data_IF_319538626735
#
_entry.id   IF_319538626735
#
_cell.length_a   1.000
_cell.length_b   1.000
_cell.length_c   1.000
_cell.angle_alpha   90.00
_cell.angle_beta   90.00
_cell.angle_gamma   90.00
#
_symmetry.space_group_name_H-M   'P 1'
#
loop_
_entity.id
_entity.type
_entity.pdbx_description
1 polymer ?
#
# COMPACT_ATOMS: atom_id res chain seq x y z
N UNK A 1 -1.16 13.54 -18.77
CA UNK A 1 -0.33 13.83 -17.57
C UNK A 1 1.39 12.90 -18.02
N UNK A 2 2.45 13.45 -17.01
CA UNK A 2 3.49 12.99 -17.57
C UNK A 2 4.40 12.28 -16.20
N UNK A 3 4.94 10.91 -16.50
CA UNK A 3 5.28 10.35 -15.13
C UNK A 3 6.48 10.40 -15.16
N UNK A 4 6.96 10.83 -13.61
CA UNK A 4 8.40 10.65 -12.31
C UNK A 4 8.98 9.49 -13.24
N UNK A 5 10.36 9.83 -13.74
CA UNK A 5 11.07 8.75 -13.77
C UNK A 5 11.46 8.16 -12.31
N UNK A 6 11.05 6.81 -12.06
CA UNK A 6 12.22 6.39 -11.04
C UNK A 6 12.12 4.58 -11.10
N UNK A 7 13.21 4.37 -10.20
CA UNK A 7 13.69 3.22 -10.85
C UNK A 7 13.54 1.87 -9.86
N UNK A 8 13.63 0.82 -9.76
CA UNK A 8 13.24 -0.13 -8.96
C UNK A 8 14.76 -1.17 -9.27
N UNK A 9 15.44 -1.31 -8.00
CA UNK A 9 16.86 -2.03 -7.73
C UNK A 9 16.30 -3.67 -7.53
N UNK A 10 16.15 -3.93 -8.29
CA UNK A 10 15.18 -5.57 -8.07
C UNK A 10 16.45 -7.08 -8.05
N UNK A 11 16.73 -7.60 -6.73
CA UNK A 11 17.40 -8.81 -6.64
C UNK A 11 16.77 -9.77 -6.34
N UNK A 12 16.90 -11.07 -7.37
CA UNK A 12 16.16 -11.72 -7.54
C UNK A 12 16.98 -13.24 -7.77
N UNK A 13 16.76 -14.07 -7.63
CA UNK A 13 17.28 -15.69 -7.74
C UNK A 13 18.66 -16.01 -7.00
N UNK A 14 18.11 -16.17 -5.40
CA UNK A 14 19.64 -16.10 -4.47
C UNK A 14 19.47 -17.56 -4.24
N UNK A 15 20.86 -18.08 -4.53
CA UNK A 15 21.01 -19.19 -3.62
C UNK A 15 22.55 -19.17 -3.29
N UNK A 16 22.53 -20.21 -2.09
CA UNK A 16 23.69 -20.29 -1.96
C UNK A 16 24.63 -22.04 -1.73
N UNK A 17 25.80 -22.22 -2.63
CA UNK A 17 26.77 -23.40 -2.78
C UNK A 17 27.84 -22.79 -1.56
N UNK A 18 27.79 -23.91 -1.20
CA UNK A 18 28.65 -24.49 -0.12
C UNK A 18 29.62 -24.99 -0.55
N UNK A 19 31.37 -25.29 -0.62
CA UNK A 19 31.99 -26.43 -0.81
C UNK A 19 31.50 -27.78 -0.24
N UNK A 20 32.18 -28.72 -0.63
CA UNK A 20 31.75 -30.22 -0.72
C UNK A 20 32.16 -30.43 1.21
N UNK A 21 32.86 -30.22 1.14
CA UNK A 21 33.47 -30.67 3.02
C UNK A 21 32.61 -29.51 3.76
N UNK A 22 32.15 -28.69 3.73
CA UNK A 22 31.15 -28.27 4.66
C UNK A 22 29.33 -28.57 4.62
N UNK A 23 29.46 -30.03 4.96
CA UNK A 23 28.01 -30.70 5.29
C UNK A 23 27.49 -29.98 6.35
N UNK A 24 28.27 -29.78 7.56
CA UNK A 24 27.39 -29.16 8.42
C UNK A 24 26.50 -27.70 8.54
N UNK A 25 27.16 -27.25 7.72
CA UNK A 25 27.07 -25.39 7.04
C UNK A 25 25.26 -26.01 6.00
N UNK A 26 25.18 -26.82 5.22
CA UNK A 26 24.10 -26.52 4.51
C UNK A 26 22.88 -27.13 5.20
N UNK A 27 22.79 -27.41 6.79
CA UNK A 27 21.41 -27.68 7.35
C UNK A 27 21.12 -26.99 7.84
N UNK A 28 21.84 -25.73 7.98
CA UNK A 28 21.15 -24.26 8.67
C UNK A 28 20.56 -23.58 7.93
N UNK A 29 19.82 -22.61 8.43
CA UNK A 29 19.43 -21.62 7.46
C UNK A 29 19.70 -20.37 8.05
N UNK A 30 19.79 -19.88 6.49
CA UNK A 30 20.65 -18.40 6.08
C UNK A 30 19.68 -17.71 5.70
N UNK A 31 19.72 -16.29 6.03
CA UNK A 31 19.14 -14.84 5.06
C UNK A 31 20.32 -14.29 4.71
N UNK A 32 19.73 -13.31 3.54
CA UNK A 32 20.79 -11.99 3.41
C UNK A 32 19.74 -11.06 3.67
N UNK A 33 20.96 -10.31 4.12
CA UNK A 33 20.36 -8.63 4.57
C UNK A 33 20.85 -7.87 3.62
N UNK A 34 19.78 -6.96 2.98
CA UNK A 34 20.33 -5.96 2.18
C UNK A 34 20.56 -4.52 2.41
N UNK A 35 21.46 -3.74 2.32
CA UNK A 35 21.17 -2.31 2.82
C UNK A 35 22.30 -1.61 1.79
N UNK A 36 21.46 -0.70 1.39
CA UNK A 36 21.52 0.32 0.71
C UNK A 36 21.59 1.97 1.71
N UNK A 37 22.91 2.58 1.11
CA UNK A 37 22.65 3.54 1.76
C UNK A 37 21.92 4.73 2.01
N UNK A 38 21.04 5.15 2.55
CA UNK A 38 19.62 6.26 2.65
C UNK A 38 17.86 5.27 2.59
N UNK A 39 18.66 4.09 2.26
CA UNK A 39 17.39 3.20 2.24
C UNK A 39 16.90 1.99 3.39
N UNK A 40 16.00 1.61 4.13
CA UNK A 40 15.99 1.23 5.09
C UNK A 40 16.07 -0.25 4.54
N UNK A 41 17.06 -0.96 5.53
CA UNK A 41 17.38 -2.81 5.17
C UNK A 41 16.40 -4.01 4.87
N UNK A 42 16.19 -4.41 4.16
CA UNK A 42 15.41 -5.04 3.72
C UNK A 42 16.66 -6.82 4.02
N UNK A 43 15.60 -7.97 4.28
CA UNK A 43 16.03 -9.07 4.59
C UNK A 43 15.18 -10.25 3.87
N UNK A 44 15.81 -11.29 3.32
CA UNK A 44 15.28 -11.95 2.69
C UNK A 44 16.04 -14.07 2.79
N UNK A 45 14.95 -14.57 3.15
CA UNK A 45 15.57 -16.04 3.68
C UNK A 45 16.04 -16.72 2.35
N UNK A 46 17.31 -17.20 2.02
CA UNK A 46 17.99 -17.90 1.17
C UNK A 46 18.29 -19.48 1.16
N UNK A 47 17.53 -19.58 -0.51
CA UNK A 47 17.34 -21.12 -0.77
C UNK A 47 18.72 -21.84 -1.23
N UNK A 48 19.03 -23.18 0.12
CA UNK A 48 20.37 -23.45 -0.32
C UNK A 48 19.97 -24.58 -1.54
N UNK A 49 21.23 -24.56 -2.42
CA UNK A 49 21.15 -25.64 -3.49
C UNK A 49 22.59 -26.83 -3.40
N UNK A 50 21.69 -27.88 -2.89
CA UNK A 50 22.52 -29.23 -2.10
C UNK A 50 23.49 -29.96 -3.27
N UNK A 51 23.32 -29.72 -4.36
CA UNK A 51 23.95 -30.67 -5.74
C UNK A 51 23.86 -29.67 -6.68
N UNK A 52 24.96 -29.85 -7.70
CA UNK A 52 25.20 -29.27 -9.52
C UNK A 52 24.28 -29.70 -9.96
N UNK A 53 23.28 -28.80 -10.65
CA UNK A 53 22.02 -29.18 -11.17
C UNK A 53 20.40 -28.47 -10.84
N UNK A 54 20.54 -28.23 -9.59
CA UNK A 54 19.38 -27.78 -8.97
C UNK A 54 19.32 -26.64 -9.91
N UNK A 55 17.69 -26.41 -10.06
CA UNK A 55 17.53 -24.85 -10.86
C UNK A 55 17.47 -24.14 -9.96
N UNK A 56 18.06 -22.96 -9.80
CA UNK A 56 17.87 -21.42 -8.79
C UNK A 56 16.54 -20.99 -9.23
N UNK A 57 15.45 -20.88 -8.26
CA UNK A 57 14.36 -20.10 -8.28
C UNK A 57 14.09 -18.76 -8.58
N UNK A 58 12.91 -18.92 -9.73
CA UNK A 58 13.10 -17.26 -10.51
C UNK A 58 12.59 -16.67 -9.40
N UNK A 59 12.51 -16.14 -8.40
CA UNK A 59 11.78 -15.65 -7.62
C UNK A 59 12.37 -14.66 -7.36
N UNK A 60 11.76 -13.03 -6.96
CA UNK A 60 12.28 -12.34 -6.29
C UNK A 60 12.46 -11.50 -4.88
N UNK A 61 13.69 -11.41 -4.83
CA UNK A 61 13.54 -12.09 -2.97
C UNK A 61 13.71 -10.06 -2.13
N UNK A 62 14.13 -8.91 -3.28
CA UNK A 62 14.11 -7.71 -2.94
C UNK A 62 14.12 -6.97 -3.79
N UNK A 63 12.81 -5.83 -3.79
CA UNK A 63 12.67 -4.36 -4.21
C UNK A 63 12.84 -3.06 -3.57
N UNK A 64 13.86 -2.58 -4.28
CA UNK A 64 14.48 -1.18 -3.67
C UNK A 64 13.78 -0.15 -4.81
N UNK A 65 12.81 0.62 -4.87
CA UNK A 65 12.01 1.46 -5.35
C UNK A 65 12.65 3.14 -4.81
N UNK A 66 13.29 3.67 -5.60
CA UNK A 66 14.13 4.71 -5.67
C UNK A 66 13.74 6.06 -6.91
N UNK A 67 13.41 7.00 -6.31
CA UNK A 67 13.07 7.78 -7.15
C UNK A 67 14.39 8.50 -7.65
N UNK A 68 14.79 9.88 -8.39
CA UNK A 68 14.88 10.49 -9.12
C UNK A 68 15.81 10.98 -8.21
N UNK A 69 15.43 12.25 -7.22
CA UNK A 69 15.95 13.10 -6.11
C UNK A 69 16.89 12.09 -5.16
N UNK A 70 16.33 10.91 -5.16
CA UNK A 70 17.33 9.97 -3.83
C UNK A 70 18.37 9.13 -5.13
N UNK A 71 17.94 8.80 -5.93
CA UNK A 71 19.10 8.73 -6.86
C UNK A 71 20.54 9.61 -7.15
N UNK A 72 19.85 11.04 -7.44
CA UNK A 72 20.88 12.24 -7.04
C UNK A 72 21.24 12.62 -5.79
N UNK A 73 20.78 12.20 -5.19
CA UNK A 73 21.77 12.79 -3.86
C UNK A 73 22.08 11.08 -3.37
N UNK A 74 22.36 10.14 -4.07
CA UNK A 74 22.97 9.08 -3.37
C UNK A 74 24.58 9.24 -4.49
N UNK A 75 24.14 9.56 -5.88
CA UNK A 75 25.34 10.53 -6.84
C UNK A 75 26.03 11.52 -6.25
N UNK A 76 25.62 12.26 -5.43
CA UNK A 76 26.01 13.53 -5.04
C UNK A 76 27.28 13.34 -3.87
N UNK A 77 26.76 12.07 -2.95
CA UNK A 77 27.50 11.71 -1.84
C UNK A 77 28.61 10.50 -2.07
N UNK A 78 28.41 10.33 -3.64
CA UNK A 78 29.59 9.04 -3.65
C UNK A 78 29.94 9.44 -4.89
N UNK A 79 31.20 8.88 -5.82
CA UNK A 79 32.51 8.99 -7.07
C UNK A 79 31.52 8.15 -7.95
N UNK A 80 30.25 8.77 -8.06
CA UNK A 80 29.62 8.10 -9.32
C UNK A 80 29.42 7.00 -8.90
N UNK A 81 29.95 5.65 -7.98
CA UNK A 81 28.83 4.75 -7.79
C UNK A 81 28.27 4.61 -6.09
N UNK A 82 27.05 3.77 -6.31
CA UNK A 82 26.81 3.84 -4.63
C UNK A 82 26.96 1.75 -4.64
N UNK A 83 27.17 1.43 -3.63
CA UNK A 83 27.57 0.45 -3.34
C UNK A 83 26.54 -0.24 -2.36
N UNK A 84 25.43 -1.33 -3.05
CA UNK A 84 24.29 -1.97 -2.51
C UNK A 84 24.98 -3.72 -1.49
N UNK A 85 25.45 -3.85 -0.28
CA UNK A 85 26.16 -4.81 0.24
C UNK A 85 24.86 -5.27 0.69
N UNK A 86 25.08 -6.80 0.82
CA UNK A 86 24.41 -8.19 0.80
C UNK A 86 25.47 -8.54 1.91
N UNK A 87 24.53 -8.96 2.82
CA UNK A 87 25.43 -9.36 4.25
C UNK A 87 24.58 -10.41 4.46
N UNK A 88 25.25 -12.16 4.34
CA UNK A 88 24.98 -13.32 4.25
C UNK A 88 25.13 -13.76 5.75
N UNK A 89 23.86 -14.02 6.48
CA UNK A 89 23.72 -14.31 8.01
C UNK A 89 23.06 -15.60 7.84
N UNK A 90 23.35 -16.19 8.82
CA UNK A 90 23.36 -17.94 9.82
C UNK A 90 22.15 -17.06 10.63
N UNK A 91 20.92 -18.25 10.68
CA UNK A 91 20.22 -18.14 11.59
C UNK A 91 20.56 -18.93 12.88
N UNK A 92 20.88 -18.61 14.47
CA UNK A 92 21.46 -18.93 15.14
C UNK A 92 19.96 -20.07 15.82
N UNK A 93 20.18 -21.21 16.25
CA UNK A 93 19.97 -22.14 17.33
C UNK A 93 19.31 -21.74 18.67
N UNK A 94 18.27 -21.96 18.88
CA UNK A 94 17.71 -21.88 20.52
C UNK A 94 18.37 -21.93 21.29
N UNK A 95 19.62 -21.13 21.75
CA UNK A 95 20.55 -21.53 23.14
C UNK A 95 19.55 -20.74 23.80
N UNK A 96 19.20 -21.79 25.02
CA UNK A 96 18.45 -21.34 26.57
C UNK A 96 19.34 -20.24 26.98
N UNK A 97 18.16 -19.50 27.70
CA UNK A 97 18.40 -18.41 28.64
C UNK A 97 19.18 -17.00 28.01
N UNK A 98 17.93 -16.09 28.56
CA UNK A 98 18.62 -14.70 28.71
C UNK A 98 17.70 -13.29 27.67
N UNK A 99 16.38 -12.64 28.84
CA UNK A 99 15.87 -12.07 28.12
C UNK A 99 16.49 -10.80 27.04
N UNK A 100 15.45 -10.25 26.09
CA UNK A 100 15.21 -9.49 25.28
C UNK A 100 15.51 -8.91 24.41
N UNK A 101 17.15 -9.13 23.89
CA UNK A 101 17.57 -8.25 22.27
C UNK A 101 17.50 -9.29 21.56
N UNK A 102 16.99 -8.73 20.10
CA UNK A 102 16.74 -9.59 19.14
C UNK A 102 17.58 -10.32 18.44
N UNK A 103 18.28 -11.17 18.48
CA UNK A 103 19.73 -11.67 18.52
C UNK A 103 20.09 -11.94 16.89
N UNK A 104 20.75 -10.85 16.41
CA UNK A 104 20.78 -10.24 14.85
C UNK A 104 21.98 -12.18 14.57
N UNK A 105 21.99 -12.36 13.55
CA UNK A 105 22.54 -13.52 13.19
C UNK A 105 23.96 -13.60 13.07
N UNK A 106 24.21 -14.64 13.04
CA UNK A 106 25.96 -14.83 12.86
C UNK A 106 26.56 -14.51 11.33
N UNK A 107 27.52 -12.99 11.07
CA UNK A 107 27.78 -12.82 10.02
C UNK A 107 28.78 -13.99 9.01
N UNK A 108 28.10 -14.94 7.87
CA UNK A 108 28.77 -15.89 7.27
C UNK A 108 29.37 -15.02 6.39
N UNK A 109 28.90 -13.86 5.45
CA UNK A 109 30.19 -13.06 4.63
C UNK A 109 29.40 -12.17 3.56
N UNK A 110 29.71 -11.70 3.01
CA UNK A 110 29.21 -9.83 2.30
C UNK A 110 29.68 -10.06 1.07
N UNK A 111 28.92 -9.66 0.21
CA UNK A 111 28.95 -9.19 -1.36
C UNK A 111 28.71 -7.85 -1.37
N UNK A 112 29.54 -7.06 -2.15
CA UNK A 112 29.71 -5.79 -2.24
C UNK A 112 28.73 -5.83 -3.92
N UNK A 113 27.68 -5.10 -4.59
CA UNK A 113 27.40 -4.98 -5.61
C UNK A 113 27.55 -3.16 -6.21
N UNK A 114 28.16 -3.09 -7.04
CA UNK A 114 28.42 -1.86 -7.24
C UNK A 114 27.28 -1.35 -8.38
N UNK A 115 26.61 0.26 -7.75
CA UNK A 115 25.55 0.48 -8.94
C UNK A 115 26.02 1.95 -9.62
N UNK A 116 26.47 1.56 -10.66
CA UNK A 116 26.53 2.93 -11.41
C UNK A 116 25.15 3.70 -11.72
N UNK A 117 25.39 4.69 -11.03
CA UNK A 117 23.89 5.57 -10.42
C UNK A 117 23.92 6.65 -12.10
N UNK A 118 24.88 7.06 -12.68
CA UNK A 118 24.65 7.65 -13.70
C UNK A 118 24.11 6.99 -14.92
N UNK A 119 24.72 5.59 -15.05
CA UNK A 119 24.10 4.97 -15.94
C UNK A 119 22.62 4.27 -15.87
N UNK A 120 22.43 3.93 -14.35
CA UNK A 120 20.84 3.42 -13.91
C UNK A 120 19.50 4.99 -14.18
N UNK A 121 20.47 6.07 -14.30
CA UNK A 121 19.89 7.46 -14.53
C UNK A 121 19.22 7.81 -15.77
N UNK A 122 20.36 7.22 -17.13
CA UNK A 122 20.19 7.31 -18.46
C UNK A 122 19.42 6.22 -18.77
N UNK A 123 19.32 4.88 -18.54
CA UNK A 123 18.94 3.85 -18.80
C UNK A 123 17.02 3.81 -18.40
N UNK A 124 16.96 5.05 -17.10
CA UNK A 124 15.80 5.14 -16.67
C UNK A 124 15.02 6.31 -17.80
N UNK A 125 15.70 6.70 -17.98
CA UNK A 125 15.04 7.91 -19.07
C UNK A 125 14.84 7.64 -20.66
N UNK A 126 15.85 6.15 -20.83
CA UNK A 126 15.59 5.54 -22.39
C UNK A 126 14.58 4.17 -21.98
N UNK A 127 13.73 4.08 -20.79
CA UNK A 127 13.05 3.21 -20.29
C UNK A 127 13.72 1.41 -20.35
N UNK A 128 14.98 1.28 -20.56
CA UNK A 128 16.25 0.18 -20.60
C UNK A 128 15.83 -0.29 -19.02
N UNK A 129 15.83 -1.79 -19.10
CA UNK A 129 16.64 -2.64 -18.04
C UNK A 129 17.86 -2.77 -18.29
N UNK A 130 18.88 -2.23 -16.99
CA UNK A 130 19.91 -3.05 -16.56
C UNK A 130 20.27 -3.95 -16.10
N UNK A 131 20.83 -4.96 -16.46
CA UNK A 131 21.74 -6.08 -15.38
C UNK A 131 22.93 -5.23 -14.96
N UNK A 132 23.00 -5.68 -13.58
CA UNK A 132 24.47 -5.13 -12.82
C UNK A 132 25.20 -6.60 -12.54
N UNK A 133 24.35 -7.88 -12.43
CA UNK A 133 24.88 -8.41 -11.47
C UNK A 133 24.47 -9.55 -11.98
N UNK A 134 24.79 -10.57 -12.95
CA UNK A 134 23.98 -11.79 -12.66
C UNK A 134 25.00 -13.15 -12.41
N UNK A 135 24.43 -13.98 -11.81
CA UNK A 135 25.70 -15.19 -11.80
C UNK A 135 25.76 -15.46 -10.50
N UNK A 136 27.36 -16.84 -10.33
CA UNK A 136 28.00 -17.08 -9.05
C UNK A 136 29.00 -15.74 -8.48
N UNK A 137 29.07 -15.45 -7.08
CA UNK A 137 30.40 -14.54 -6.55
C UNK A 137 30.31 -15.28 -5.74
N UNK A 138 32.00 -15.88 -5.58
CA UNK A 138 32.71 -16.03 -4.50
C UNK A 138 32.85 -15.23 -3.18
N UNK A 139 32.87 -15.78 -2.12
CA UNK A 139 32.58 -15.06 -0.74
C UNK A 139 33.56 -15.33 -0.23
N UNK A 140 34.28 -14.88 0.13
CA UNK A 140 35.92 -14.47 0.74
C UNK A 140 36.64 -15.82 0.53
N UNK A 141 37.77 -16.16 1.23
CA UNK A 141 38.03 -17.68 1.04
C UNK A 141 37.95 -18.52 1.10
N UNK A 142 36.56 -18.92 1.71
CA UNK A 142 35.89 -20.17 2.19
C UNK A 142 35.26 -20.99 1.18
N UNK A 143 35.55 -20.61 0.05
CA UNK A 143 34.89 -21.25 -1.31
C UNK A 143 33.25 -21.26 -1.25
N UNK A 144 32.74 -20.77 -0.79
CA UNK A 144 31.03 -20.61 -0.32
C UNK A 144 30.74 -19.51 -1.83
N UNK A 145 30.17 -19.31 -2.47
CA UNK A 145 29.65 -18.85 -3.58
C UNK A 145 27.54 -18.82 -3.32
N UNK A 146 27.24 -17.24 -3.68
CA UNK A 146 26.28 -16.88 -3.70
C UNK A 146 26.11 -16.35 -5.22
N UNK A 147 24.94 -17.38 -5.77
CA UNK A 147 24.13 -16.78 -6.82
C UNK A 147 23.20 -15.72 -6.81
N UNK A 148 23.36 -14.63 -7.36
CA UNK A 148 22.32 -13.28 -7.74
C UNK A 148 22.18 -12.93 -8.52
N UNK A 149 21.04 -12.18 -8.91
CA UNK A 149 20.43 -11.44 -10.05
C UNK A 149 20.26 -9.77 -9.78
N UNK A 150 20.78 -9.19 -10.24
CA UNK A 150 20.74 -7.53 -9.51
C UNK A 150 20.72 -7.20 -10.84
N UNK A 151 19.63 -6.53 -11.16
CA UNK A 151 18.88 -5.34 -12.15
C UNK A 151 18.27 -4.02 -11.79
N UNK A 152 18.35 -2.97 -12.54
CA UNK A 152 17.75 -1.49 -12.42
C UNK A 152 16.72 -1.87 -13.30
N UNK A 153 15.54 -2.08 -12.68
CA UNK A 153 14.29 -1.74 -13.72
C UNK A 153 13.68 -0.29 -13.95
N UNK A 154 13.57 0.58 -14.96
CA UNK A 154 12.78 1.34 -14.75
C UNK A 154 11.29 1.11 -14.31
N UNK A 155 10.32 2.34 -13.58
CA UNK A 155 9.47 2.27 -13.01
C UNK A 155 8.54 3.10 -13.30
N UNK A 156 8.09 3.95 -14.21
CA UNK A 156 7.50 5.22 -14.33
C UNK A 156 6.69 5.29 -13.35
N UNK A 157 6.35 6.55 -12.99
CA UNK A 157 5.35 6.84 -11.76
C UNK A 157 4.81 8.08 -12.11
N UNK A 158 2.92 8.12 -11.69
CA UNK A 158 2.19 9.51 -11.67
C UNK A 158 2.16 9.46 -9.91
N UNK A 159 2.80 11.12 -9.39
CA UNK A 159 2.57 11.45 -8.48
C UNK A 159 1.63 12.66 -8.34
N UNK A 160 0.39 12.44 -7.46
CA UNK A 160 -0.48 13.34 -7.30
C UNK A 160 0.12 14.07 -5.90
N UNK A 161 -0.48 15.50 -5.85
CA UNK A 161 -0.44 15.83 -4.53
C UNK A 161 -1.51 16.89 -4.37
N UNK A 162 -2.16 16.26 -3.07
CA UNK A 162 -3.45 17.41 -2.77
C UNK A 162 -3.21 18.35 -2.11
N UNK A 163 -3.74 19.81 -2.20
CA UNK A 163 -3.43 21.05 -1.47
C UNK A 163 -4.06 21.56 -0.50
N UNK A 164 -4.54 20.56 -0.45
CA UNK A 164 -5.35 20.48 1.16
C UNK A 164 -5.90 19.10 1.03
N UNK A 165 -6.55 19.33 2.72
CA UNK A 165 -7.29 17.80 3.35
C UNK A 165 -8.69 16.94 2.38
N UNK A 166 -9.07 15.96 2.31
CA UNK A 166 -9.93 15.73 1.53
C UNK A 166 -11.27 15.74 1.69
N UNK A 167 -11.55 16.53 3.22
CA UNK A 167 -13.08 16.76 3.76
C UNK A 167 -13.15 18.09 3.50
N UNK A 168 -12.08 19.10 2.86
CA UNK A 168 -12.01 20.25 2.62
C UNK A 168 -11.92 20.77 1.25
N UNK A 169 -12.33 19.60 0.37
CA UNK A 169 -12.71 19.26 -0.90
C UNK A 169 -12.02 20.15 -1.92
N UNK A 170 -10.64 19.87 -1.75
CA UNK A 170 -9.05 20.28 -2.06
C UNK A 170 -9.09 19.94 -4.00
N UNK A 171 -8.00 20.74 -4.84
CA UNK A 171 -7.84 20.29 -5.56
C UNK A 171 -6.65 19.40 -5.64
N UNK A 172 -6.68 18.59 -6.77
CA UNK A 172 -5.36 17.44 -7.03
C UNK A 172 -4.12 17.90 -7.82
N UNK A 173 -2.87 17.82 -8.03
CA UNK A 173 -2.12 18.37 -8.69
C UNK A 173 -1.04 17.34 -9.36
N UNK A 174 -0.82 17.21 -10.45
CA UNK A 174 -0.10 16.01 -10.98
C UNK A 174 1.63 16.98 -10.49
N UNK A 175 2.44 15.98 -10.02
CA UNK A 175 3.80 16.48 -9.30
C UNK A 175 4.67 16.22 -10.62
N UNK A 176 5.83 16.83 -10.96
CA UNK A 176 6.63 16.39 -11.74
C UNK A 176 7.84 17.55 -11.25
N UNK A 177 8.61 17.05 -10.54
CA UNK A 177 9.96 17.86 -9.43
C UNK A 177 9.07 19.36 -9.31
N UNK A 178 9.36 20.05 -9.90
CA UNK A 178 8.93 21.36 -9.54
C UNK A 178 7.81 22.19 -10.01
N UNK A 179 7.29 20.99 -11.25
CA UNK A 179 6.24 21.62 -11.85
C UNK A 179 5.19 20.94 -11.26
N UNK A 180 4.34 21.78 -10.74
CA UNK A 180 2.60 21.66 -10.57
C UNK A 180 1.51 21.67 -11.21
N UNK A 181 0.88 20.62 -11.95
CA UNK A 181 -0.27 20.87 -12.86
C UNK A 181 -1.75 20.48 -12.22
N UNK A 182 -2.80 21.00 -12.01
CA UNK A 182 -4.07 20.83 -11.31
C UNK A 182 -4.67 19.90 -12.89
N UNK A 183 -4.40 18.40 -12.09
CA UNK A 183 -5.73 17.33 -13.04
C UNK A 183 -6.68 17.12 -12.30
N UNK A 184 -7.38 17.52 -10.75
CA UNK A 184 -8.54 17.05 -10.32
C UNK A 184 -9.04 17.84 -9.75
N UNK A 185 -10.65 17.75 -9.15
CA UNK A 185 -10.77 18.82 -8.04
C UNK A 185 -11.63 17.64 -7.01
N UNK A 186 -11.36 17.66 -6.08
CA UNK A 186 -12.62 16.73 -5.07
C UNK A 186 -13.53 17.61 -4.48
N UNK A 187 -14.80 16.63 -4.21
CA UNK A 187 -15.81 17.32 -3.74
C UNK A 187 -16.04 16.17 -2.52
N UNK A 188 -16.57 17.00 -1.28
CA UNK A 188 -16.49 15.70 -0.52
C UNK A 188 -17.95 16.18 0.13
N UNK A 189 -18.83 15.17 0.41
CA UNK A 189 -20.42 14.79 0.56
C UNK A 189 -20.81 14.25 1.95
N UNK A 190 -21.56 14.97 2.77
CA UNK A 190 -22.25 14.48 4.10
C UNK A 190 -23.66 14.17 3.66
N UNK A 191 -23.75 12.50 3.39
CA UNK A 191 -25.63 12.53 2.95
C UNK A 191 -26.30 11.97 4.67
N UNK A 192 -27.12 13.61 4.82
CA UNK A 192 -27.99 13.24 6.27
C UNK A 192 -29.19 12.41 5.40
N UNK A 193 -29.50 11.56 6.29
CA UNK A 193 -30.84 10.72 6.24
C UNK A 193 -31.73 11.54 5.91
N UNK A 194 -31.80 12.86 5.58
CA UNK A 194 -33.17 13.33 4.80
C UNK A 194 -32.99 13.51 3.58
N UNK A 195 -32.50 13.66 3.06
CA UNK A 195 -32.22 13.93 1.23
C UNK A 195 -32.95 13.04 0.58
N UNK A 196 -33.14 11.58 1.22
CA UNK A 196 -34.38 11.19 0.43
C UNK A 196 -35.63 11.10 -0.15
N UNK A 197 -36.15 12.62 0.63
CA UNK A 197 -36.87 13.24 0.24
C UNK A 197 -37.13 14.07 -0.73
N UNK A 198 -36.16 14.69 -1.47
CA UNK A 198 -35.95 15.89 -2.37
C UNK A 198 -35.73 14.99 -3.69
N UNK A 199 -35.22 14.20 -4.13
CA UNK A 199 -34.83 13.56 -5.04
C UNK A 199 -36.88 12.79 -5.69
N UNK A 200 -37.49 13.54 -5.51
CA UNK A 200 -39.17 13.22 -6.03
C UNK A 200 -39.01 13.66 -7.40
N UNK A 201 -39.70 13.15 -8.44
CA UNK A 201 -40.28 12.65 -9.39
C UNK A 201 -40.54 14.26 -9.76
N UNK A 202 -40.08 15.07 -11.06
CA UNK A 202 -40.75 16.05 -11.76
C UNK A 202 -42.24 15.34 -12.33
N UNK A 203 -43.46 15.91 -11.97
CA UNK A 203 -44.31 16.14 -12.83
C UNK A 203 -45.39 16.37 -11.98
N UNK A 204 -46.15 17.52 -11.92
CA UNK A 204 -47.77 18.51 -12.34
C UNK A 204 -47.81 19.84 -11.47
N UNK A 205 -48.14 20.60 -12.14
CA UNK A 205 -48.71 22.07 -12.17
C UNK A 205 -49.95 22.20 -11.10
N UNK A 206 -49.55 23.10 -10.03
CA UNK A 206 -50.74 24.11 -10.01
C UNK A 206 -50.58 25.33 -9.01
N UNK A 207 -50.64 26.28 -9.09
CA UNK A 207 -51.19 27.58 -8.72
C UNK A 207 -51.03 27.89 -6.86
N UNK A 208 -50.06 28.75 -6.28
CA UNK A 208 -50.44 30.11 -5.27
C UNK A 208 -50.96 29.36 -3.41
N UNK A 209 -50.28 30.47 -2.83
CA UNK A 209 -51.02 30.53 -1.53
C UNK A 209 -50.47 29.74 -0.45
N UNK A 210 -49.54 30.48 0.60
CA UNK A 210 -48.98 30.10 1.86
C UNK A 210 -50.26 29.17 2.31
N UNK A 211 -49.44 28.15 3.27
CA UNK A 211 -50.06 28.57 5.07
C UNK A 211 -49.85 26.56 4.55
N UNK A 212 -48.57 26.37 5.83
CA UNK A 212 -48.31 25.45 6.66
C UNK A 212 -47.11 25.26 7.64
N UNK A 213 -46.90 25.75 8.68
CA UNK A 213 -46.06 24.86 9.37
C UNK A 213 -46.10 25.96 10.66
N UNK A 214 -47.22 26.08 11.65
CA UNK A 214 -47.15 26.30 12.67
C UNK A 214 -47.72 25.10 13.65
N UNK A 215 -46.12 24.87 14.38
CA UNK A 215 -46.18 24.01 15.16
C UNK A 215 -44.51 24.29 16.12
N UNK A 216 -44.28 25.65 16.47
CA UNK A 216 -43.33 25.58 17.20
C UNK A 216 -43.80 25.64 18.67
N UNK A 217 -43.86 24.84 19.75
CA UNK A 217 -43.63 24.87 20.91
C UNK A 217 -42.53 24.76 21.80
N UNK A 218 -42.57 25.63 22.41
CA UNK A 218 -41.26 26.20 23.24
C UNK A 218 -41.26 25.32 24.83
N UNK A 219 -39.91 25.08 24.91
CA UNK A 219 -39.58 24.66 26.06
C UNK A 219 -38.81 23.09 26.74
N UNK A 220 -37.83 23.97 27.48
CA UNK A 220 -36.70 23.06 27.89
C UNK A 220 -36.23 21.36 27.30
N UNK A 221 -35.12 20.62 26.90
CA UNK A 221 -34.19 20.62 27.93
C UNK A 221 -32.85 20.70 26.96
N UNK A 222 -31.76 21.13 27.22
CA UNK A 222 -30.09 21.18 26.53
C UNK A 222 -29.80 19.65 26.74
N UNK A 223 -30.71 18.55 25.56
CA UNK A 223 -30.45 17.50 25.16
C UNK A 223 -28.90 17.83 24.15
N UNK A 224 -27.68 17.67 25.29
CA UNK A 224 -26.41 17.69 24.64
C UNK A 224 -26.50 16.09 23.66
N UNK A 225 -26.11 16.95 22.96
CA UNK A 225 -25.93 15.85 21.27
C UNK A 225 -25.13 14.53 21.88
N UNK A 226 -25.95 13.50 22.38
CA UNK A 226 -25.05 12.21 22.49
C UNK A 226 -24.15 12.24 21.06
N UNK A 227 -22.92 11.77 21.63
CA UNK A 227 -21.91 12.20 20.04
C UNK A 227 -22.86 10.48 19.14
N UNK A 228 -22.70 11.26 17.76
CA UNK A 228 -23.08 10.52 16.78
C UNK A 228 -22.54 8.55 17.33
N UNK A 229 -23.34 7.52 17.23
CA UNK A 229 -23.34 6.31 17.36
C UNK A 229 -22.88 5.62 16.18
N UNK A 230 -22.70 6.37 15.73
CA UNK A 230 -22.33 5.75 13.84
C UNK A 230 -21.30 7.08 13.07
N UNK A 231 -20.90 6.79 12.64
CA UNK A 231 -20.37 7.68 11.50
C UNK A 231 -20.46 7.31 10.22
N UNK A 232 -21.39 8.18 9.17
CA UNK A 232 -21.71 7.32 8.16
C UNK A 232 -22.32 8.52 6.93
N UNK A 233 -22.48 8.23 5.64
CA UNK A 233 -22.73 8.97 4.81
C UNK A 233 -21.74 9.82 3.98
N UNK A 234 -20.92 9.65 4.64
CA UNK A 234 -19.60 9.97 4.20
C UNK A 234 -19.21 9.86 2.67
N UNK A 235 -19.23 10.77 1.50
CA UNK A 235 -18.44 9.96 0.23
C UNK A 235 -17.61 11.53 -0.43
N UNK A 236 -16.45 11.19 -1.28
CA UNK A 236 -15.87 12.26 -2.08
C UNK A 236 -15.92 11.63 -3.49
N UNK A 237 -16.33 12.70 -4.21
CA UNK A 237 -16.03 12.77 -5.78
C UNK A 237 -14.86 13.69 -6.34
N UNK A 238 -14.26 13.00 -7.06
CA UNK A 238 -13.44 13.24 -7.91
C UNK A 238 -13.69 13.80 -9.22
N UNK A 239 -13.78 15.23 -9.63
CA UNK A 239 -14.08 15.77 -10.67
C UNK A 239 -13.16 15.91 -11.24
N UNK A 240 -12.95 15.67 -13.26
CA UNK A 240 -11.86 16.26 -13.61
C UNK A 240 -11.79 17.95 -13.75
N UNK A 241 -10.70 18.50 -15.22
CA UNK A 241 -11.35 20.04 -14.94
C UNK A 241 -12.12 20.51 -15.83
N UNK A 242 -12.94 19.62 -16.63
CA UNK A 242 -14.38 19.99 -16.93
C UNK A 242 -15.73 19.94 -15.87
N UNK A 243 -15.18 19.30 -14.61
CA UNK A 243 -16.10 19.54 -13.65
C UNK A 243 -17.03 17.89 -13.88
N UNK A 244 -16.79 17.43 -14.81
CA UNK A 244 -17.16 16.32 -14.29
C UNK A 244 -16.64 14.74 -14.04
N UNK A 245 -17.96 14.04 -13.14
CA UNK A 245 -17.42 13.39 -12.07
C UNK A 245 -17.22 12.05 -12.73
N UNK A 246 -15.29 11.59 -12.52
CA UNK A 246 -14.21 11.06 -13.25
C UNK A 246 -13.97 9.68 -11.98
N UNK A 247 -14.21 9.86 -11.01
CA UNK A 247 -14.02 8.76 -9.65
C UNK A 247 -15.02 8.84 -8.28
N UNK A 248 -15.75 8.33 -7.73
CA UNK A 248 -16.15 8.44 -6.49
C UNK A 248 -15.92 7.49 -5.29
N UNK A 249 -15.97 7.68 -3.82
CA UNK A 249 -15.21 7.20 -2.86
C UNK A 249 -16.39 7.32 -2.16
N UNK A 250 -17.25 6.38 -1.48
CA UNK A 250 -18.67 6.30 -0.91
C UNK A 250 -18.47 5.34 0.25
N UNK A 251 -18.94 5.94 1.75
CA UNK A 251 -18.87 4.93 2.51
C UNK A 251 -20.40 3.30 2.39
N UNK A 252 -19.84 2.55 2.35
CA UNK A 252 -20.70 1.28 2.08
C UNK A 252 -21.14 1.11 3.15
N UNK A 253 -19.99 0.62 4.82
CA UNK A 253 -20.54 0.08 5.50
C UNK A 253 -19.88 1.41 6.67
N UNK A 254 -21.05 1.62 7.55
CA UNK A 254 -20.95 2.88 8.61
C UNK A 254 -19.81 2.51 9.63
N UNK A 255 -18.90 3.60 10.00
CA UNK A 255 -17.84 3.13 11.27
C UNK A 255 -18.90 3.07 12.41
N UNK A 256 -18.87 2.33 13.18
CA UNK A 256 -19.50 1.76 14.54
C UNK A 256 -18.67 1.33 16.03
N UNK A 257 -18.59 1.75 16.87
CA UNK A 257 -17.72 1.19 18.07
C UNK A 257 -18.36 -0.10 18.46
N UNK A 258 -17.32 -0.98 18.62
CA UNK A 258 -17.78 -2.32 18.75
C UNK A 258 -18.61 -2.40 20.33
N UNK A 259 -19.19 -3.06 20.64
CA UNK A 259 -20.54 -3.45 22.27
C UNK A 259 -19.47 -3.50 22.97
N UNK A 260 -18.29 -2.94 23.38
CA UNK A 260 -17.28 -3.06 24.36
C UNK A 260 -16.39 -1.86 24.46
N UNK A 261 -16.28 -1.34 23.28
CA UNK A 261 -15.13 -0.51 23.28
C UNK A 261 -15.84 0.63 22.13
N UNK A 262 -14.82 2.08 22.49
CA UNK A 262 -15.15 3.04 21.56
C UNK A 262 -14.47 3.10 20.64
N UNK A 263 -13.86 2.27 19.72
CA UNK A 263 -13.41 2.16 18.59
C UNK A 263 -13.98 1.02 17.76
N UNK A 264 -14.05 0.99 16.12
CA UNK A 264 -13.93 -0.01 15.45
C UNK A 264 -12.84 -0.96 15.37
N UNK A 265 -13.60 -1.96 15.39
CA UNK A 265 -13.02 -3.42 15.69
C UNK A 265 -12.41 -4.05 14.39
N UNK A 266 -11.87 -4.88 13.85
CA UNK A 266 -11.54 -5.92 13.19
C UNK A 266 -12.68 -6.52 12.66
N UNK A 267 -13.76 -7.00 13.59
CA UNK A 267 -15.02 -8.03 13.96
C UNK A 267 -15.93 -7.00 12.72
N UNK A 268 -15.85 -5.96 12.80
CA UNK A 268 -16.78 -5.33 12.53
C UNK A 268 -16.16 -3.54 11.78
N UNK A 269 -15.55 -4.16 10.91
CA UNK A 269 -14.69 -2.82 10.04
C UNK A 269 -15.66 -1.42 9.18
N UNK A 270 -15.08 -0.12 9.00
CA UNK A 270 -16.03 0.47 8.29
C UNK A 270 -15.66 -0.27 6.98
N UNK A 271 -16.23 0.07 5.81
CA UNK A 271 -15.79 -0.22 4.76
C UNK A 271 -16.41 1.13 3.18
N UNK A 272 -15.63 1.43 2.82
CA UNK A 272 -15.56 2.63 1.31
C UNK A 272 -15.60 1.77 -0.06
N UNK A 273 -16.73 1.89 -0.62
CA UNK A 273 -16.70 1.70 -2.04
C UNK A 273 -16.09 2.42 -2.95
N UNK A 274 -15.42 2.43 -3.65
CA UNK A 274 -14.63 2.92 -4.72
C UNK A 274 -15.22 2.72 -5.88
N UNK A 275 -15.75 3.83 -6.88
CA UNK A 275 -16.53 3.46 -7.88
C UNK A 275 -15.83 4.39 -9.04
N UNK A 276 -15.75 3.85 -10.56
CA UNK A 276 -15.34 4.83 -11.43
C UNK A 276 -16.87 4.71 -12.92
N UNK A 277 -16.59 5.40 -13.22
CA UNK A 277 -17.80 6.05 -14.20
C UNK A 277 -17.45 4.68 -15.18
N UNK A 278 -19.07 3.94 -15.28
CA UNK A 278 -19.55 3.18 -16.76
C UNK A 278 -20.45 3.84 -17.32
N UNK A 279 -21.08 3.14 -18.19
CA UNK A 279 -22.34 3.20 -19.32
C UNK A 279 -23.35 4.21 -18.97
N UNK A 280 -23.36 5.38 -18.36
CA UNK A 280 -24.55 5.62 -17.86
C UNK A 280 -24.56 5.14 -15.99
N UNK A 281 -23.78 4.14 -15.60
CA UNK A 281 -23.98 4.21 -13.72
C UNK A 281 -22.18 4.23 -13.44
N UNK A 282 -22.54 4.29 -12.44
CA UNK A 282 -21.23 4.15 -11.11
C UNK A 282 -20.95 2.43 -10.99
N UNK A 283 -19.46 2.00 -11.95
CA UNK A 283 -19.22 0.77 -11.39
C UNK A 283 -18.11 0.65 -10.24
N UNK A 284 -18.22 -0.65 -9.17
CA UNK A 284 -17.43 -0.77 -8.50
C UNK A 284 -16.04 -1.02 -9.09
N UNK A 285 -15.24 -0.91 -8.41
CA UNK A 285 -14.08 -0.84 -8.60
C UNK A 285 -13.28 -1.48 -7.62
N UNK A 286 -13.33 -1.03 -5.89
CA UNK A 286 -12.62 -1.76 -5.24
C UNK A 286 -13.50 -1.44 -3.79
N UNK A 287 -13.07 -1.95 -3.11
CA UNK A 287 -13.77 -2.03 -1.08
C UNK A 287 -12.41 -1.65 -0.81
N UNK A 288 -12.52 -0.84 -0.19
CA UNK A 288 -11.47 -0.31 1.06
C UNK A 288 -12.19 -0.30 2.51
N UNK A 289 -11.48 -1.50 3.63
CA UNK A 289 -12.12 -1.57 4.76
C UNK A 289 -11.44 -1.18 5.60
N UNK A 290 -11.50 -0.40 6.70
CA UNK A 290 -10.72 -0.04 7.36
C UNK A 290 -11.42 -0.28 9.46
N UNK A 291 -10.06 -0.21 10.37
CA UNK A 291 -10.64 -0.31 11.54
C UNK A 291 -9.25 -0.17 12.23
N UNK A 292 -9.62 0.20 13.64
CA UNK A 292 -8.62 0.57 14.68
C UNK A 292 -8.26 -0.41 15.51
N UNK A 293 -6.79 -1.33 15.54
CA UNK A 293 -6.28 -1.79 16.49
C UNK A 293 -5.63 -1.66 17.21
N UNK A 294 -6.32 -2.16 18.39
CA UNK A 294 -5.61 -1.76 19.46
C UNK A 294 -4.77 -2.63 20.11
N UNK A 295 -3.24 -2.54 20.60
CA UNK A 295 -2.42 -2.94 21.02
C UNK A 295 -1.92 -2.52 21.82
N UNK A 296 -2.61 -3.24 23.68
CA UNK A 296 -2.18 -3.27 24.71
C UNK A 296 -0.74 -2.80 25.33
N UNK A 297 0.39 -3.60 24.36
CA UNK A 297 1.63 -2.79 24.42
C UNK A 297 2.39 -1.80 23.72
N UNK A 298 3.61 -1.33 23.92
CA UNK A 298 4.56 -0.51 23.71
C UNK A 298 4.14 0.26 22.51
N UNK A 299 3.31 -1.09 21.62
CA UNK A 299 3.45 0.21 20.22
C UNK A 299 2.21 0.61 19.63
N UNK A 300 1.51 1.23 20.65
CA UNK A 300 0.10 2.54 20.25
C UNK A 300 -0.70 1.61 19.82
N UNK A 301 -1.78 2.44 19.38
CA UNK A 301 -3.21 2.23 18.30
C UNK A 301 -2.44 2.63 17.18
N UNK A 302 -2.91 1.62 16.47
CA UNK A 302 -2.92 1.22 14.71
C UNK A 302 -4.33 1.56 13.70
N UNK A 303 -4.02 1.96 13.04
CA UNK A 303 -5.30 1.63 11.92
C UNK A 303 -4.69 0.56 10.76
N UNK A 304 -6.18 -0.14 10.98
CA UNK A 304 -5.74 -1.83 10.23
C UNK A 304 -6.51 -1.20 8.73
N UNK A 305 -6.03 -1.88 8.18
CA UNK A 305 -6.72 -1.46 6.19
C UNK A 305 -6.75 -2.60 5.53
N UNK A 306 -7.32 -3.13 4.96
CA UNK A 306 -7.89 -4.28 3.82
C UNK A 306 -8.02 -3.42 2.28
N UNK A 307 -7.73 -3.63 1.37
CA UNK A 307 -7.75 -3.46 -0.03
C UNK A 307 -8.18 -4.69 -0.18
N UNK A 308 -9.27 -4.81 -1.37
CA UNK A 308 -10.10 -5.24 -2.19
C UNK A 308 -10.60 -5.32 -3.73
N UNK A 309 -9.71 -5.50 -4.81
CA UNK A 309 -9.72 -5.12 -6.02
C UNK A 309 -11.54 -6.00 -6.28
N UNK A 310 -12.26 -5.18 -7.10
CA UNK A 310 -13.53 -5.73 -7.89
C UNK A 310 -13.00 -6.06 -9.45
N UNK A 311 -12.98 -7.43 -9.82
CA UNK A 311 -12.78 -7.52 -11.29
C UNK A 311 -14.07 -6.93 -12.15
N UNK A 312 -14.01 -6.52 -13.16
CA UNK A 312 -15.07 -6.19 -14.38
C UNK A 312 -15.76 -7.17 -15.01
N UNK A 313 -17.41 -7.51 -13.99
CA UNK A 313 -18.17 -8.69 -14.20
C UNK A 313 -18.30 -9.99 -13.19
N UNK A 314 -17.29 -9.83 -12.11
CA UNK A 314 -17.22 -10.75 -11.12
C UNK A 314 -18.03 -10.60 -9.79
N UNK A 315 -17.94 -11.50 -9.06
CA UNK A 315 -18.40 -11.03 -8.02
C UNK A 315 -17.26 -11.08 -6.82
N UNK A 316 -16.28 -12.24 -7.17
CA UNK A 316 -15.33 -12.26 -6.50
C UNK A 316 -14.50 -11.11 -6.03
N UNK A 317 -13.95 -10.71 -5.00
CA UNK A 317 -13.13 -9.89 -4.59
C UNK A 317 -11.79 -10.16 -4.75
N UNK A 318 -10.92 -9.86 -4.97
CA UNK A 318 -9.09 -10.20 -4.61
C UNK A 318 -8.25 -8.84 -3.75
N UNK A 319 -8.08 -9.68 -2.43
CA UNK A 319 -7.14 -8.78 -1.27
C UNK A 319 -6.24 -8.32 -2.54
N UNK A 320 -5.72 -7.07 -2.54
CA UNK A 320 -4.37 -6.78 -3.07
C UNK A 320 -3.71 -6.12 -1.83
N UNK A 321 -4.25 -5.74 -0.59
CA UNK A 321 -3.38 -4.97 0.23
C UNK A 321 -3.75 -5.29 1.87
N UNK A 322 -3.10 -5.72 2.91
CA UNK A 322 -4.07 -5.73 4.07
C UNK A 322 -2.51 -5.23 4.76
N UNK A 323 -2.75 -4.71 5.84
CA UNK A 323 -1.60 -4.09 6.74
C UNK A 323 -2.20 -3.04 7.91
N UNK A 324 -1.24 -2.55 9.10
CA UNK A 324 -1.50 -1.78 9.86
C UNK A 324 -0.07 -0.63 9.69
N UNK A 325 -1.28 0.80 10.04
CA UNK A 325 -0.43 1.90 10.03
C UNK A 325 -0.65 2.25 11.20
N UNK A 326 0.67 2.96 11.86
CA UNK A 326 0.79 3.50 12.93
C UNK A 326 -0.54 4.91 13.16
N UNK A 327 -1.35 5.05 13.94
CA UNK A 327 -2.58 5.90 13.71
C UNK A 327 -2.25 7.28 14.47
N UNK A 328 -0.69 7.19 15.36
CA UNK A 328 -0.09 8.73 15.79
C UNK A 328 0.98 9.53 15.03
N UNK A 329 1.90 8.49 14.51
CA UNK A 329 2.67 8.60 13.57
C UNK A 329 2.16 9.12 11.71
N UNK A 330 1.19 8.28 11.59
CA UNK A 330 0.93 8.09 10.31
C UNK A 330 1.97 7.00 9.53
N UNK A 331 2.00 7.01 8.82
CA UNK A 331 3.13 6.22 7.58
C UNK A 331 2.34 6.19 5.99
N UNK A 332 2.49 5.15 5.64
CA UNK A 332 2.64 5.07 4.02
C UNK A 332 1.52 3.64 3.87
N UNK A 333 0.70 4.25 2.95
CA UNK A 333 -0.47 2.74 2.48
C UNK A 333 0.40 2.20 1.55
N UNK A 334 0.98 1.28 0.91
CA UNK A 334 1.04 0.73 -0.29
C UNK A 334 0.60 -0.90 -1.00
N UNK A 335 0.64 -0.93 -2.35
CA UNK A 335 0.13 -1.95 -2.83
C UNK A 335 1.88 -1.79 -3.83
N UNK A 336 1.86 -3.47 -3.61
CA UNK A 336 3.09 -3.41 -4.27
C UNK A 336 2.93 -5.26 -4.70
N UNK A 337 2.64 -5.64 -6.08
CA UNK A 337 2.60 -6.84 -6.74
C UNK A 337 3.66 -7.69 -7.57
N UNK A 338 5.03 -7.52 -6.44
CA UNK A 338 6.11 -7.80 -6.97
C UNK A 338 7.09 -8.97 -6.63
N UNK A 339 6.49 -9.35 -5.16
CA UNK A 339 6.77 -10.56 -4.39
C UNK A 339 5.62 -12.04 -4.75
N UNK A 340 4.61 -11.99 -5.69
CA UNK A 340 3.58 -12.86 -6.12
C UNK A 340 2.90 -12.33 -4.15
N UNK A 341 1.75 -13.16 -4.19
CA UNK A 341 1.23 -13.43 -2.76
C UNK A 341 1.87 -14.07 -1.64
N UNK A 342 3.00 -13.43 -1.35
CA UNK A 342 3.11 -13.87 0.00
C UNK A 342 2.88 -12.73 1.34
N UNK A 343 2.58 -12.74 2.44
CA UNK A 343 1.66 -12.00 3.30
C UNK A 343 3.18 -11.64 4.11
N UNK A 344 3.43 -10.20 3.51
CA UNK A 344 4.51 -9.93 4.23
C UNK A 344 4.06 -9.25 6.01
N UNK A 345 4.07 -9.82 6.81
CA UNK A 345 4.39 -8.92 7.82
C UNK A 345 3.47 -8.94 9.11
N UNK A 346 2.69 -9.83 9.28
CA UNK A 346 2.11 -9.86 10.93
C UNK A 346 3.17 -11.11 11.51
N UNK A 347 3.62 -10.54 12.76
CA UNK A 347 4.15 -11.64 13.42
C UNK A 347 2.68 -12.02 14.56
N UNK A 348 2.39 -13.26 14.47
CA UNK A 348 1.25 -13.17 14.90
C UNK A 348 0.17 -13.83 13.81
N UNK A 349 0.24 -14.55 13.21
CA UNK A 349 -0.97 -15.16 12.87
C UNK A 349 -0.09 -16.80 12.32
N UNK A 350 -0.78 -17.83 12.82
CA UNK A 350 -0.19 -19.20 12.49
C UNK A 350 -1.13 -19.63 11.45
N UNK A 351 -0.65 -19.81 10.00
CA UNK A 351 -1.50 -20.88 9.41
C UNK A 351 -0.10 -21.77 8.56
N UNK A 352 -0.43 -22.78 9.32
CA UNK A 352 0.39 -24.13 8.92
C UNK A 352 0.12 -24.69 7.20
N UNK A 353 0.95 -24.37 6.12
CA UNK A 353 1.11 -24.65 4.98
C UNK A 353 1.67 -25.73 5.12
N UNK A 354 1.38 -26.87 5.45
CA UNK A 354 1.82 -28.05 5.18
C UNK A 354 2.55 -28.23 4.12
N UNK A 355 3.58 -28.62 3.77
CA UNK A 355 4.15 -29.90 2.80
C UNK A 355 2.97 -30.49 1.81
N UNK A 356 3.13 -30.41 0.97
CA UNK A 356 2.62 -31.12 0.01
C UNK A 356 2.97 -31.38 -1.83
N UNK A 357 4.05 -31.85 -1.74
CA UNK A 357 4.13 -32.71 -2.76
C UNK A 357 3.21 -33.64 -3.26
N UNK A 358 2.63 -33.77 -3.92
CA UNK A 358 1.81 -34.34 -4.23
C UNK A 358 0.13 -34.43 -5.51
N UNK A 359 0.61 -34.74 -6.64
CA UNK A 359 -0.19 -34.66 -7.48
C UNK A 359 -1.67 -34.73 -7.17
N UNK A 360 -2.66 -33.65 -8.05
CA UNK A 360 -3.96 -34.31 -8.07
C UNK A 360 -5.10 -32.97 -8.37
N UNK A 361 -5.55 -33.03 -9.11
CA UNK A 361 -7.24 -32.05 -9.75
C UNK A 361 -6.92 -30.74 -8.80
N UNK A 362 -7.24 -29.85 -10.24
CA UNK A 362 -7.99 -28.73 -10.86
C UNK A 362 -9.28 -28.67 -9.89
N UNK A 363 -9.15 -27.85 -9.32
CA UNK A 363 -10.26 -26.77 -9.31
C UNK A 363 -10.50 -25.28 -8.60
N UNK A 364 -9.21 -24.91 -7.58
CA UNK A 364 -8.98 -23.94 -6.75
C UNK A 364 -8.19 -22.54 -7.12
N UNK A 365 -7.31 -22.75 -8.35
CA UNK A 365 -6.41 -22.11 -8.88
C UNK A 365 -7.15 -20.98 -9.83
N UNK A 366 -8.33 -20.46 -10.03
CA UNK A 366 -8.86 -19.97 -11.05
C UNK A 366 -8.73 -18.20 -10.43
N UNK A 367 -9.01 -17.64 -9.72
CA UNK A 367 -9.22 -16.71 -9.34
C UNK A 367 -7.86 -15.54 -9.04
N UNK A 368 -6.83 -16.13 -8.48
CA UNK A 368 -6.11 -15.60 -8.25
C UNK A 368 -4.73 -14.94 -9.17
N UNK A 369 -4.79 -15.95 -10.21
CA UNK A 369 -3.94 -16.16 -11.54
C UNK A 369 -4.03 -14.64 -12.33
N UNK A 370 -5.18 -14.28 -12.49
CA UNK A 370 -5.36 -13.31 -13.41
C UNK A 370 -4.87 -11.92 -12.82
N UNK A 371 -4.98 -11.30 -11.23
CA UNK A 371 -4.41 -10.89 -11.06
C UNK A 371 -3.17 -10.65 -11.00
N UNK A 372 -2.49 -11.45 -11.07
CA UNK A 372 -0.63 -11.58 -11.49
C UNK A 372 -0.64 -11.25 -12.81
N UNK A 373 -1.66 -11.47 -13.45
CA UNK A 373 -1.23 -11.03 -15.01
C UNK A 373 -1.40 -9.66 -15.48
N UNK A 374 -2.72 -9.21 -14.70
CA UNK A 374 -3.20 -7.80 -14.90
C UNK A 374 -2.45 -7.08 -13.99
N UNK A 375 -1.99 -6.73 -12.89
CA UNK A 375 -1.54 -6.10 -11.92
C UNK A 375 0.17 -7.20 -11.60
N UNK A 376 1.17 -6.56 -11.61
CA UNK A 376 2.55 -6.83 -11.69
C UNK A 376 3.24 -6.07 -11.05
N UNK A 377 3.97 -5.85 -10.09
CA UNK A 377 4.83 -4.52 -10.30
C UNK A 377 4.25 -3.77 -8.65
N UNK A 378 4.61 -2.58 -8.89
CA UNK A 378 4.16 -1.48 -7.86
C UNK A 378 2.77 -0.85 -8.63
N UNK A 379 1.53 -0.78 -7.55
CA UNK A 379 0.55 -0.31 -8.02
C UNK A 379 0.37 1.24 -7.55
N UNK A 380 0.61 0.89 -6.32
CA UNK A 380 -0.06 2.71 -5.65
C UNK A 380 0.72 2.62 -4.37
N UNK A 381 0.78 3.86 -3.82
CA UNK A 381 0.83 4.06 -2.48
C UNK A 381 0.93 5.80 -2.35
N UNK A 382 0.23 5.79 -0.89
CA UNK A 382 -0.20 6.47 -0.28
C UNK A 382 0.27 7.02 0.96
N UNK A 383 0.42 8.61 1.20
CA UNK A 383 1.23 8.61 2.46
C UNK A 383 -0.55 9.21 3.45
N UNK A 384 -0.30 8.39 4.66
CA UNK A 384 -1.45 9.02 5.52
C UNK A 384 -1.03 9.46 7.19
N UNK A 385 -1.19 10.67 6.89
CA UNK A 385 -1.21 11.30 8.41
C UNK A 385 -1.35 10.66 9.61
N UNK A 386 -0.77 11.24 11.01
CA UNK A 386 -1.32 10.30 12.28
C UNK A 386 -2.75 11.04 12.36
N UNK A 387 -3.74 10.69 13.68
CA UNK A 387 -4.59 11.12 13.95
C UNK A 387 -3.90 12.63 14.54
N UNK A 388 -5.20 13.99 14.79
CA UNK A 388 -4.95 15.05 14.53
C UNK A 388 -4.12 15.62 14.06
N UNK A 389 -3.72 15.17 13.14
CA UNK A 389 -2.88 16.22 12.29
C UNK A 389 -3.27 16.26 10.86
N UNK A 390 -3.41 17.80 10.83
CA UNK A 390 -3.94 18.31 8.85
C UNK A 390 -2.89 17.51 8.15
N UNK A 391 -3.18 16.65 7.28
CA UNK A 391 -2.47 15.94 6.09
C UNK A 391 -2.99 16.57 4.72
N UNK A 392 -2.21 16.24 3.86
CA UNK A 392 -2.15 16.77 2.66
C UNK A 392 -1.41 15.32 2.01
N UNK A 393 -2.55 14.40 1.74
CA UNK A 393 -1.95 13.02 1.01
C UNK A 393 -1.20 13.51 -0.44
N UNK A 394 0.09 12.60 -0.09
CA UNK A 394 0.52 12.40 -1.35
C UNK A 394 0.56 11.00 -2.22
N UNK A 395 -0.35 10.75 -3.65
CA UNK A 395 -0.55 9.57 -4.02
C UNK A 395 0.82 9.51 -4.70
N UNK A 396 1.22 8.22 -4.95
CA UNK A 396 2.26 7.99 -6.22
C UNK A 396 1.51 6.69 -6.68
N UNK A 397 1.17 6.67 -8.26
CA UNK A 397 0.54 5.14 -9.19
C UNK A 397 1.40 4.82 -10.17
N UNK A 398 1.64 3.45 -10.17
CA UNK A 398 2.18 2.62 -10.95
C UNK A 398 2.04 3.09 -12.34
N UNK A 399 2.79 3.95 -13.53
CA UNK A 399 2.51 4.28 -14.79
C UNK A 399 1.83 2.93 -15.65
N UNK A 400 1.95 2.10 -15.77
CA UNK A 400 1.40 0.83 -15.99
C UNK A 400 0.06 0.17 -15.60
N UNK A 401 -0.51 0.76 -14.82
CA UNK A 401 -1.66 0.87 -14.32
C UNK A 401 -3.00 2.21 -14.91
N UNK A 402 -2.17 2.71 -15.01
CA UNK A 402 -3.06 4.10 -15.43
C UNK A 402 -3.13 4.14 -17.36
N UNK A 403 -4.54 3.65 -17.41
CA UNK A 403 -4.32 4.09 -18.85
C UNK A 403 -5.09 5.38 -19.54
N UNK A 404 -6.02 5.55 -18.63
CA UNK A 404 -6.38 6.98 -18.80
C UNK A 404 -6.84 8.09 -17.16
N UNK A 405 -7.10 8.97 -17.90
CA UNK A 405 -7.40 10.54 -16.10
C UNK A 405 -8.34 9.15 -15.05
N UNK A 406 -9.36 8.64 -15.19
CA UNK A 406 -10.48 7.99 -14.68
C UNK A 406 -9.60 7.13 -13.76
N UNK A 407 -8.87 6.10 -14.16
CA UNK A 407 -7.84 5.16 -13.66
C UNK A 407 -7.21 5.84 -12.74
N UNK A 408 -6.25 6.94 -12.63
CA UNK A 408 -5.61 7.97 -11.73
C UNK A 408 -6.67 8.35 -10.75
N UNK A 409 -7.79 8.74 -11.30
CA UNK A 409 -8.81 9.46 -10.16
C UNK A 409 -9.41 8.46 -9.75
N UNK A 410 -9.66 6.99 -9.95
CA UNK A 410 -9.75 6.16 -8.41
C UNK A 410 -8.89 5.72 -7.56
N UNK A 411 -7.48 6.15 -8.01
CA UNK A 411 -6.31 5.62 -7.27
C UNK A 411 -6.01 6.86 -5.85
N UNK A 412 -6.51 8.16 -6.49
CA UNK A 412 -6.90 9.59 -5.62
C UNK A 412 -8.13 9.28 -4.91
N UNK A 413 -9.39 8.92 -5.52
CA UNK A 413 -10.23 8.47 -4.96
C UNK A 413 -9.91 7.78 -3.07
N UNK A 414 -9.51 6.55 -3.55
CA UNK A 414 -8.69 5.53 -2.98
C UNK A 414 -8.10 6.48 -1.54
N UNK A 415 -7.08 6.74 -1.81
CA UNK A 415 -6.42 7.50 -1.09
C UNK A 415 -6.87 8.93 -0.31
N UNK A 416 -7.84 9.21 -0.72
CA UNK A 416 -8.66 10.03 -0.07
C UNK A 416 -9.82 9.59 1.29
N UNK A 417 -10.04 8.21 0.49
CA UNK A 417 -10.92 7.18 1.50
C UNK A 417 -10.27 6.78 2.38
N UNK A 418 -8.58 6.31 2.21
CA UNK A 418 -7.99 6.22 2.98
C UNK A 418 -7.66 7.16 4.21
N UNK A 419 -7.39 8.35 3.72
CA UNK A 419 -7.23 9.18 5.02
C UNK A 419 -7.98 9.99 5.55
N UNK A 420 -9.16 9.73 5.32
CA UNK A 420 -10.67 10.11 5.98
C UNK A 420 -10.69 8.60 6.63
N UNK A 421 -10.48 7.98 6.26
CA UNK A 421 -10.42 6.57 7.43
C UNK A 421 -9.48 6.39 8.91
N UNK A 422 -8.37 7.49 8.92
CA UNK A 422 -8.11 8.15 10.29
C UNK A 422 -9.11 8.66 10.85
N UNK A 423 -9.70 9.40 10.29
CA UNK A 423 -10.64 10.33 11.32
C UNK A 423 -12.15 9.65 11.67
N UNK A 424 -12.29 8.68 10.23
CA UNK A 424 -13.56 7.59 10.77
C UNK A 424 -13.03 6.64 11.89
N UNK A 425 -12.47 5.80 11.90
CA UNK A 425 -11.64 5.08 13.14
C UNK A 425 -11.37 6.04 14.15
N UNK A 426 -11.37 7.47 14.75
CA UNK A 426 -10.87 7.69 15.68
C UNK A 426 -11.84 7.46 17.01
N UNK A 427 -11.87 7.12 18.20
CA UNK A 427 -12.50 6.63 19.39
C UNK A 427 -13.65 7.48 19.04
N UNK A 428 -14.87 7.45 19.68
CA UNK A 428 -16.10 8.19 19.15
C UNK A 428 -16.16 8.97 20.50
N UNK A 429 -15.52 8.81 21.17
CA UNK A 429 -15.48 9.27 22.74
C UNK A 429 -14.56 10.92 22.38
N UNK A 430 -14.04 11.02 21.38
CA UNK A 430 -13.43 12.16 20.27
C UNK A 430 -14.03 12.98 19.36
N UNK A 431 -14.26 13.99 19.55
CA UNK A 431 -14.65 14.99 18.73
C UNK A 431 -13.64 15.31 16.89
N UNK A 432 -14.76 14.58 16.11
CA UNK A 432 -13.97 15.04 14.91
C UNK A 432 -13.51 16.45 14.51
N UNK A 433 -12.86 16.84 13.77
CA UNK A 433 -12.61 18.17 13.05
C UNK A 433 -14.06 18.61 12.61
N UNK A 434 -13.51 20.05 12.57
CA UNK A 434 -14.76 20.95 12.60
C UNK A 434 -15.36 20.51 10.78
N UNK A 435 -14.56 20.17 9.83
CA UNK A 435 -14.98 20.12 8.87
C UNK A 435 -15.95 18.85 8.69
N UNK A 436 -16.04 18.23 9.08
CA UNK A 436 -16.31 16.10 9.75
C UNK A 436 -17.78 16.05 10.67
#
# INVERSE_FOLDING_TARGET
MDPCPFVRIVVGNLALKFPEASSRLSSASYYCKFKLRGVASQISDVSHLAAEGDAVESRIHVCLALSKPEIEKLAAKSSDFSTLKIEIRRRGGRESGGCGSLRSGKLVGCVLVQLDLKNILENSGTNRTSVIQNGWVSIGDSGLKLHMNVRAEPDPRFVFGFDGEPECSPQVFQVNGSLKQPVFSCKFGFRTSGERALRSRSSATDTSTSLANCFRSAGAEEDEERPLKERKGWSITIHDLSGSPVAAASMLTPFVPSENSDCVSKSNPGAWLILRPGYGTWKPWGRLEAWRERNRGIGGDRLGYRFDLIPDGGIDTVSLASSTINAKSGGKFSVDITTGFTPMSSTSSSFDLGSASGSGSSSDLGSASWVHLLYRGFVMSSTVRGDGKSGKPEVVVGAQHVTCSEDAAAFVALAAALDLSVDACRPFSRKLRKEL
#
